data_IF_895696931277
#
_entry.id   IF_895696931277
#
_cell.length_a   1.000
_cell.length_b   1.000
_cell.length_c   1.000
_cell.angle_alpha   90.00
_cell.angle_beta   90.00
_cell.angle_gamma   90.00
#
_symmetry.space_group_name_H-M   'P 1'
#
loop_
_entity.id
_entity.type
_entity.pdbx_description
1 polymer ?
#
# COMPACT_ATOMS: atom_id res chain seq x y z
N UNK A 1 4.78 48.32 -1.79
CA UNK A 1 6.65 48.68 -1.50
C UNK A 1 7.34 48.13 -1.75
N UNK A 2 8.37 47.55 -2.86
CA UNK A 2 9.59 47.31 -3.54
C UNK A 2 10.31 46.07 -2.35
N UNK A 3 10.86 45.29 -2.97
CA UNK A 3 12.09 44.65 -3.82
C UNK A 3 12.40 43.44 -3.93
N UNK A 4 12.72 42.67 -4.70
CA UNK A 4 14.03 42.19 -5.84
C UNK A 4 14.65 41.37 -4.66
N UNK A 5 15.22 39.88 -4.58
CA UNK A 5 16.41 39.57 -5.69
C UNK A 5 16.98 37.80 -5.65
N UNK A 6 16.55 37.26 -6.91
CA UNK A 6 17.06 36.31 -7.44
C UNK A 6 17.83 35.14 -6.39
N UNK A 7 18.45 33.88 -6.69
CA UNK A 7 19.00 33.58 -8.01
C UNK A 7 18.45 32.04 -8.57
N UNK A 8 18.85 31.95 -9.64
CA UNK A 8 18.73 30.85 -10.61
C UNK A 8 19.81 29.78 -10.68
N UNK A 9 20.21 29.18 -11.50
CA UNK A 9 20.31 28.85 -13.01
C UNK A 9 19.72 27.32 -13.19
N UNK A 10 18.85 26.84 -14.12
CA UNK A 10 18.92 26.75 -15.79
C UNK A 10 20.30 25.72 -16.29
N UNK A 11 19.84 24.42 -16.49
CA UNK A 11 20.53 23.70 -17.53
C UNK A 11 19.52 23.26 -18.93
N UNK A 12 20.02 23.81 -20.17
CA UNK A 12 19.63 23.47 -21.09
C UNK A 12 20.84 22.66 -21.72
N UNK A 13 20.22 21.70 -22.53
CA UNK A 13 20.86 21.31 -24.06
C UNK A 13 20.17 20.69 -25.03
N UNK A 14 19.54 20.98 -25.95
CA UNK A 14 19.41 20.09 -26.91
C UNK A 14 20.32 19.35 -27.35
N UNK A 15 19.57 18.34 -28.13
CA UNK A 15 20.31 17.60 -29.86
C UNK A 15 19.43 17.35 -30.17
N UNK A 16 19.23 17.97 -31.76
CA UNK A 16 18.27 17.48 -32.81
C UNK A 16 19.38 16.44 -33.26
N UNK A 17 19.32 15.13 -34.27
CA UNK A 17 20.01 14.88 -35.36
C UNK A 17 19.30 14.00 -36.21
N UNK A 18 19.19 14.41 -37.26
CA UNK A 18 18.71 14.57 -39.16
C UNK A 18 18.80 13.52 -39.18
N UNK A 19 18.01 13.14 -40.28
CA UNK A 19 18.08 12.04 -41.06
C UNK A 19 19.38 12.01 -42.76
N UNK A 20 20.10 11.04 -42.88
CA UNK A 20 21.14 11.56 -44.16
C UNK A 20 20.71 10.28 -45.17
N UNK A 21 20.27 10.33 -46.26
CA UNK A 21 20.64 8.78 -47.23
C UNK A 21 22.11 9.28 -47.85
N UNK A 22 22.03 7.98 -48.67
CA UNK A 22 23.22 7.53 -49.75
C UNK A 22 24.36 8.43 -49.86
N UNK A 23 25.38 7.78 -50.14
CA UNK A 23 26.91 8.04 -51.30
C UNK A 23 27.20 7.22 -51.12
N UNK A 24 28.22 6.10 -52.00
CA UNK A 24 28.82 5.63 -52.79
C UNK A 24 30.36 6.26 -52.81
N UNK A 25 31.31 6.15 -52.26
CA UNK A 25 32.12 5.69 -53.50
C UNK A 25 34.18 5.90 -53.00
N UNK A 26 34.68 4.79 -53.44
CA UNK A 26 36.41 4.98 -53.09
C UNK A 26 37.28 4.66 -52.17
N UNK A 27 37.89 3.17 -52.26
CA UNK A 27 39.15 2.59 -51.91
C UNK A 27 40.42 3.92 -51.45
N UNK A 28 41.23 3.19 -50.91
CA UNK A 28 42.22 3.95 -50.51
C UNK A 28 43.22 3.05 -49.69
N UNK A 29 43.93 2.49 -50.17
CA UNK A 29 44.77 1.36 -49.57
C UNK A 29 46.37 1.86 -48.23
N UNK A 30 46.18 1.29 -47.55
CA UNK A 30 47.27 1.37 -46.46
C UNK A 30 47.15 1.94 -45.47
N UNK A 31 47.44 2.08 -44.12
CA UNK A 31 48.25 1.68 -43.27
C UNK A 31 47.90 1.26 -42.04
N UNK A 32 48.74 0.37 -41.23
CA UNK A 32 48.55 -0.43 -39.71
C UNK A 32 47.77 -0.52 -38.99
N UNK A 33 47.60 -2.20 -38.85
CA UNK A 33 46.94 -2.56 -37.50
C UNK A 33 47.40 -1.98 -36.47
N UNK A 34 46.19 -0.95 -35.74
CA UNK A 34 46.42 -1.11 -34.60
C UNK A 34 46.29 -2.16 -33.41
N UNK A 35 46.97 -1.97 -31.95
CA UNK A 35 46.18 -3.37 -31.36
C UNK A 35 44.97 -3.44 -31.24
N UNK A 36 44.93 -4.75 -31.41
CA UNK A 36 43.36 -5.19 -31.51
C UNK A 36 42.93 -4.96 -29.40
N UNK A 37 41.39 -3.92 -29.49
CA UNK A 37 40.93 -3.85 -28.42
C UNK A 37 40.28 -5.33 -27.88
N UNK A 38 40.51 -5.48 -27.09
CA UNK A 38 39.78 -6.81 -26.60
C UNK A 38 38.36 -6.65 -26.56
N UNK A 39 37.79 -7.05 -26.85
CA UNK A 39 35.74 -6.91 -26.81
C UNK A 39 35.30 -6.66 -25.41
N UNK A 40 34.69 -5.24 -25.33
CA UNK A 40 34.29 -5.05 -24.21
C UNK A 40 33.05 -6.36 -23.49
N UNK A 41 33.15 -6.36 -22.57
CA UNK A 41 32.19 -7.26 -22.50
C UNK A 41 30.43 -7.03 -22.11
N UNK A 42 29.94 -7.13 -23.03
CA UNK A 42 28.18 -6.61 -22.77
C UNK A 42 28.28 -7.44 -21.36
N UNK A 43 28.14 -6.36 -20.84
CA UNK A 43 27.42 -6.69 -18.99
C UNK A 43 25.75 -7.33 -19.56
N UNK A 44 25.82 -8.27 -19.28
CA UNK A 44 24.01 -8.68 -19.72
C UNK A 44 23.37 -7.99 -18.69
N UNK A 45 22.36 -7.20 -18.73
CA UNK A 45 21.75 -6.77 -18.39
C UNK A 45 20.54 -7.99 -17.86
N UNK A 46 20.84 -8.18 -16.63
CA UNK A 46 19.90 -9.01 -15.67
C UNK A 46 19.04 -8.19 -15.51
N UNK A 47 17.76 -8.74 -16.78
CA UNK A 47 16.34 -8.32 -16.41
C UNK A 47 16.18 -8.40 -15.02
N UNK A 48 16.42 -7.28 -14.07
CA UNK A 48 15.75 -7.11 -12.76
C UNK A 48 14.47 -8.12 -12.66
N UNK A 49 14.06 -9.13 -11.59
CA UNK A 49 12.63 -9.57 -11.48
C UNK A 49 11.96 -8.62 -11.63
N UNK A 50 10.73 -8.92 -12.96
CA UNK A 50 9.84 -8.25 -12.93
C UNK A 50 8.86 -7.73 -11.45
N UNK A 51 9.39 -6.41 -10.91
CA UNK A 51 8.18 -6.24 -9.80
C UNK A 51 7.04 -7.53 -9.67
N UNK A 52 6.94 -8.55 -8.52
CA UNK A 52 6.22 -8.94 -7.70
C UNK A 52 4.72 -8.25 -8.69
N UNK A 53 3.38 -8.70 -9.80
CA UNK A 53 2.82 -8.18 -10.05
C UNK A 53 1.89 -7.94 -8.84
N UNK A 54 0.73 -6.64 -8.76
CA UNK A 54 -0.38 -6.50 -8.09
C UNK A 54 -0.99 -7.75 -7.31
N UNK A 55 -0.69 -8.29 -6.32
CA UNK A 55 -1.35 -9.77 -5.54
C UNK A 55 -3.11 -9.34 -5.38
N UNK A 56 -3.43 -7.87 -4.99
CA UNK A 56 -4.92 -8.10 -4.26
C UNK A 56 -4.42 -6.95 -3.00
N UNK A 57 -5.27 -6.44 -2.57
CA UNK A 57 -5.06 -5.76 -1.14
C UNK A 57 -6.66 -5.80 -0.40
N UNK A 58 -6.08 -5.40 0.93
CA UNK A 58 -6.87 -5.23 1.84
C UNK A 58 -6.71 -4.05 2.68
N UNK A 59 -8.20 -2.99 2.79
CA UNK A 59 -8.53 -1.56 3.04
C UNK A 59 -9.55 -1.58 4.42
N UNK A 60 -8.89 -2.02 5.35
CA UNK A 60 -10.28 -1.90 6.85
C UNK A 60 -9.94 -0.64 7.90
N UNK A 61 -10.93 0.01 7.90
CA UNK A 61 -11.59 1.27 8.17
C UNK A 61 -12.26 1.68 9.55
N UNK A 62 -12.03 2.10 10.78
CA UNK A 62 -13.01 1.87 11.82
C UNK A 62 -12.97 3.85 11.99
N UNK A 63 -14.26 3.73 11.99
CA UNK A 63 -14.74 5.63 11.98
C UNK A 63 -15.82 5.12 13.30
N UNK A 64 -16.14 6.66 13.91
CA UNK A 64 -17.20 6.49 14.80
C UNK A 64 -18.30 6.14 13.92
N UNK A 65 -19.33 5.40 14.59
CA UNK A 65 -20.88 5.13 13.87
C UNK A 65 -21.63 6.34 14.25
N UNK A 66 -21.43 7.25 15.69
CA UNK A 66 -22.55 8.41 16.10
C UNK A 66 -22.01 9.14 15.29
N UNK A 67 -20.88 9.84 15.01
CA UNK A 67 -20.74 10.74 14.17
C UNK A 67 -19.93 11.82 15.09
N UNK A 68 -18.75 10.88 16.19
CA UNK A 68 -18.01 11.31 17.31
C UNK A 68 -17.05 11.80 16.49
N UNK A 69 -15.68 12.49 16.62
CA UNK A 69 -14.69 12.72 16.12
C UNK A 69 -14.08 11.65 15.95
N UNK A 70 -13.67 10.66 16.92
CA UNK A 70 -13.29 9.78 17.37
C UNK A 70 -13.28 8.51 17.18
N UNK A 71 -12.92 7.75 16.69
CA UNK A 71 -13.31 6.28 16.77
C UNK A 71 -13.17 5.56 18.16
N UNK A 72 -14.44 4.79 18.73
CA UNK A 72 -14.05 4.36 20.52
C UNK A 72 -13.44 2.89 20.64
N UNK A 73 -12.65 2.63 19.13
CA UNK A 73 -11.63 1.25 19.33
C UNK A 73 -10.83 1.56 18.34
N UNK A 74 -9.68 0.82 18.69
CA UNK A 74 -8.17 0.67 18.00
C UNK A 74 -8.60 -0.80 17.58
N UNK A 75 -7.37 -1.33 16.63
CA UNK A 75 -8.00 -2.44 15.52
C UNK A 75 -6.03 -2.92 15.49
N UNK A 76 -5.90 -4.74 15.85
CA UNK A 76 -5.17 -5.19 15.49
C UNK A 76 -5.91 -6.53 14.35
N UNK A 77 -4.90 -6.45 13.71
CA UNK A 77 -4.85 -7.88 12.60
C UNK A 77 -3.64 -8.55 12.58
N UNK A 78 -4.42 -9.63 12.51
CA UNK A 78 -3.45 -11.08 12.45
C UNK A 78 -3.65 -11.63 10.92
N UNK A 79 -2.57 -11.59 10.40
CA UNK A 79 -2.96 -12.26 9.10
C UNK A 79 -2.87 -14.04 8.72
N UNK A 80 -2.92 -14.69 8.13
CA UNK A 80 -2.67 -16.03 7.49
C UNK A 80 -1.42 -16.98 8.23
N UNK A 81 -0.86 -16.03 8.35
CA UNK A 81 1.13 -16.20 8.76
C UNK A 81 0.89 -15.75 10.00
N UNK A 82 0.06 -15.43 10.80
CA UNK A 82 0.37 -15.03 12.48
C UNK A 82 0.61 -13.99 12.43
N UNK A 83 1.58 -13.30 11.17
CA UNK A 83 2.23 -11.66 11.46
C UNK A 83 0.84 -10.96 11.74
N UNK A 84 1.66 -9.80 12.74
CA UNK A 84 0.35 -8.62 13.17
C UNK A 84 0.64 -7.09 12.48
N UNK A 85 -0.42 -6.36 12.35
CA UNK A 85 -0.60 -4.86 12.03
C UNK A 85 -1.29 -4.06 13.27
N UNK A 86 -1.49 -3.24 13.55
CA UNK A 86 -2.25 -2.26 14.10
C UNK A 86 -1.51 -1.90 15.63
N UNK A 87 -2.54 -1.27 15.82
CA UNK A 87 -2.26 -0.74 17.58
C UNK A 87 -3.06 -1.60 18.51
N UNK A 88 -2.56 -1.87 20.08
CA UNK A 88 -2.93 -2.24 21.14
C UNK A 88 -3.10 -1.64 21.92
N UNK A 89 -4.14 -0.95 22.64
CA UNK A 89 -4.09 0.20 23.60
C UNK A 89 -4.21 -0.63 24.47
N UNK A 90 -4.03 -1.95 25.29
CA UNK A 90 -3.85 -2.47 26.56
C UNK A 90 -2.17 -2.71 26.75
N UNK A 91 -1.57 -2.95 25.75
CA UNK A 91 -0.16 -2.44 25.72
C UNK A 91 0.79 -1.48 25.49
N UNK A 92 -0.06 -0.50 24.94
CA UNK A 92 0.10 0.71 24.51
C UNK A 92 1.54 -0.03 23.34
N UNK A 93 0.98 -0.51 21.98
CA UNK A 93 2.31 -1.41 21.02
C UNK A 93 1.84 -1.02 19.76
N UNK A 94 2.87 -0.91 19.35
CA UNK A 94 2.08 -0.98 17.61
C UNK A 94 3.20 -2.21 16.66
N UNK A 95 2.12 -3.04 16.33
CA UNK A 95 2.26 -4.08 15.34
C UNK A 95 3.04 -3.48 13.81
N UNK A 96 3.58 -3.97 13.68
CA UNK A 96 4.34 -3.52 11.81
C UNK A 96 5.27 -4.71 11.50
N UNK A 97 4.45 -6.31 11.78
CA UNK A 97 5.28 -7.31 11.30
C UNK A 97 4.69 -7.35 9.75
N UNK A 98 3.42 -7.63 8.98
CA UNK A 98 3.05 -7.68 8.16
C UNK A 98 3.65 -7.16 6.73
N UNK A 99 3.86 -7.55 5.93
CA UNK A 99 4.67 -6.86 5.32
C UNK A 99 3.86 -6.10 4.14
N UNK A 100 4.43 -4.78 3.93
CA UNK A 100 3.05 -4.05 3.17
C UNK A 100 2.10 -3.06 4.07
N UNK A 101 1.85 -3.76 5.13
CA UNK A 101 0.97 -3.45 6.01
C UNK A 101 1.36 -1.88 6.13
N UNK A 102 0.19 -1.41 6.74
CA UNK A 102 0.01 -0.26 7.38
C UNK A 102 -0.56 0.01 8.26
N UNK A 103 -0.77 1.10 9.39
CA UNK A 103 -1.46 1.56 10.18
C UNK A 103 -1.76 3.26 10.27
N UNK A 104 -2.48 3.92 10.53
CA UNK A 104 -2.22 5.38 10.68
C UNK A 104 -4.30 5.57 10.96
N UNK A 105 -3.57 6.46 12.03
CA UNK A 105 -4.98 7.53 12.11
C UNK A 105 -5.20 8.58 10.96
N UNK A 106 -6.28 9.18 10.26
CA UNK A 106 -6.21 10.24 9.25
C UNK A 106 -7.81 10.77 10.10
N UNK A 107 -7.30 12.32 9.88
CA UNK A 107 -8.38 13.28 9.92
C UNK A 107 -8.55 13.48 8.73
N UNK A 108 -10.37 12.69 8.48
CA UNK A 108 -11.03 13.12 6.80
C UNK A 108 -11.85 14.56 6.89
N UNK A 109 -11.21 15.33 6.24
CA UNK A 109 -11.40 16.75 5.94
C UNK A 109 -12.95 17.23 5.72
N UNK A 110 -14.17 17.42 6.61
CA UNK A 110 -14.91 17.78 6.67
C UNK A 110 -15.72 18.71 7.34
N UNK A 111 -17.46 18.79 7.19
CA UNK A 111 -18.09 19.57 8.27
C UNK A 111 -19.03 18.74 9.00
N UNK A 112 -18.96 18.08 10.30
CA UNK A 112 -17.55 18.28 11.41
C UNK A 112 -16.41 17.34 10.72
N UNK A 113 -15.33 17.78 10.92
CA UNK A 113 -14.20 16.60 10.57
C UNK A 113 -14.44 15.31 11.43
N UNK A 114 -13.70 13.93 10.38
CA UNK A 114 -13.39 12.89 11.64
C UNK A 114 -12.33 12.30 11.41
N UNK A 115 -11.91 11.79 12.25
CA UNK A 115 -11.01 10.86 12.80
C UNK A 115 -10.87 9.71 12.20
N UNK A 116 -10.69 8.69 11.15
CA UNK A 116 -10.55 7.14 11.04
C UNK A 116 -9.10 6.96 11.34
N UNK A 117 -8.86 5.27 11.87
CA UNK A 117 -8.36 4.41 11.76
C UNK A 117 -8.12 3.50 10.58
N UNK A 118 -7.12 3.82 10.34
CA UNK A 118 -7.00 2.70 8.37
C UNK A 118 -5.53 1.80 8.46
N UNK A 119 -6.19 0.43 8.54
CA UNK A 119 -5.15 -0.27 8.22
C UNK A 119 -5.42 -0.79 6.89
N UNK A 120 -4.12 -0.72 5.79
CA UNK A 120 -4.01 -1.07 4.85
C UNK A 120 -2.87 -1.97 4.26
N UNK A 121 -2.95 -3.41 3.91
CA UNK A 121 -1.71 -4.26 3.52
C UNK A 121 -2.49 -3.94 2.09
N UNK A 122 -1.00 -3.66 1.42
CA UNK A 122 -0.48 -3.69 0.44
C UNK A 122 -0.42 -5.47 -0.19
N UNK A 123 -0.62 -5.75 -1.65
CA UNK A 123 -0.15 -7.75 -1.30
C UNK A 123 -1.25 -8.13 -0.80
N UNK A 124 -2.14 -8.33 0.06
CA UNK A 124 -2.55 -9.27 0.74
C UNK A 124 -2.57 -10.76 0.30
N UNK A 125 -2.18 -11.30 1.28
CA UNK A 125 -2.60 -13.18 0.64
C UNK A 125 -4.08 -13.65 0.80
N UNK A 126 -4.28 -14.58 0.24
CA UNK A 126 -5.54 -15.01 -0.03
C UNK A 126 -5.53 -15.99 1.58
N UNK A 127 -6.41 -15.75 2.54
CA UNK A 127 -6.93 -16.63 3.64
C UNK A 127 -7.84 -15.63 4.51
N UNK A 128 -7.61 -16.78 5.58
CA UNK A 128 -8.29 -16.42 6.14
C UNK A 128 -7.49 -14.96 8.10
N UNK A 129 -7.94 -14.12 7.49
CA UNK A 129 -7.70 -13.22 8.63
C UNK A 129 -8.16 -13.35 10.06
N UNK A 130 -7.47 -12.72 10.94
CA UNK A 130 -8.21 -12.50 12.39
C UNK A 130 -7.88 -11.16 12.47
N UNK A 131 -9.04 -10.09 12.84
CA UNK A 131 -9.29 -9.00 13.63
C UNK A 131 -9.74 -8.56 15.00
N UNK A 132 -8.80 -7.97 15.76
CA UNK A 132 -9.58 -7.62 17.29
C UNK A 132 -10.00 -6.08 16.61
N UNK A 133 -10.76 -5.84 16.73
CA UNK A 133 -11.34 -4.28 17.56
C UNK A 133 -11.34 -3.91 19.21
N UNK A 134 -10.60 -3.42 19.82
CA UNK A 134 -10.42 -3.12 20.60
C UNK A 134 -10.78 -1.64 21.56
N UNK A 135 -11.86 -1.78 22.67
CA UNK A 135 -12.70 -0.57 22.80
C UNK A 135 -11.71 0.23 23.34
N UNK A 136 -11.54 2.09 23.34
CA UNK A 136 -10.94 2.41 24.04
C UNK A 136 -12.09 3.64 24.85
N UNK A 137 -13.13 3.71 24.29
CA UNK A 137 -13.74 4.51 24.66
C UNK A 137 -15.40 3.99 24.75
N UNK A 138 -16.70 4.58 24.90
CA UNK A 138 -18.42 4.27 24.91
C UNK A 138 -18.44 4.70 23.58
N UNK A 139 -19.36 4.04 22.80
CA UNK A 139 -20.17 4.40 21.72
C UNK A 139 -20.22 3.26 20.25
N UNK A 140 -20.94 3.59 19.42
CA UNK A 140 -20.75 2.93 18.16
C UNK A 140 -19.39 3.05 17.19
N UNK A 141 -18.90 1.57 16.96
CA UNK A 141 -18.05 2.16 15.81
C UNK A 141 -18.74 1.94 14.08
N UNK A 142 -18.06 2.05 13.14
CA UNK A 142 -18.34 1.34 12.18
C UNK A 142 -17.00 0.95 11.48
N UNK A 143 -17.03 -0.35 11.28
CA UNK A 143 -15.84 -0.66 10.69
C UNK A 143 -16.00 -1.24 9.15
N UNK A 144 -15.59 -0.80 8.53
CA UNK A 144 -15.59 -1.22 6.73
C UNK A 144 -14.57 -1.83 6.48
N UNK A 145 -14.89 -3.09 5.49
CA UNK A 145 -13.56 -3.75 4.98
C UNK A 145 -13.61 -3.81 3.55
N UNK A 146 -12.59 -3.37 2.73
CA UNK A 146 -12.75 -3.71 1.27
C UNK A 146 -11.72 -4.70 0.81
N UNK A 147 -11.75 -5.85 0.39
CA UNK A 147 -10.65 -7.16 -0.38
C UNK A 147 -10.73 -6.65 -1.89
N UNK A 148 -9.52 -6.36 -2.36
CA UNK A 148 -9.29 -5.93 -3.75
C UNK A 148 -8.48 -7.32 -4.24
N UNK A 149 -9.15 -8.03 -5.64
CA UNK A 149 -8.59 -9.10 -6.11
C UNK A 149 -7.44 -8.23 -6.84
N UNK A 150 -6.11 -9.26 -7.68
CA UNK A 150 -5.61 -9.13 -8.79
C UNK A 150 -5.97 -8.26 -9.56
N UNK A 151 -7.27 -8.37 -10.21
CA UNK A 151 -7.77 -7.88 -11.22
C UNK A 151 -8.23 -6.77 -11.03
N UNK A 152 -7.94 -6.18 -9.75
CA UNK A 152 -8.54 -4.66 -9.07
C UNK A 152 -10.15 -5.02 -8.92
N UNK A 153 -10.83 -6.17 -8.88
CA UNK A 153 -12.23 -5.62 -8.16
C UNK A 153 -12.24 -5.89 -7.19
N UNK A 154 -13.45 -6.22 -6.47
CA UNK A 154 -13.40 -5.54 -5.00
C UNK A 154 -14.54 -6.19 -4.62
N UNK A 155 -14.72 -6.55 -3.11
CA UNK A 155 -15.63 -6.77 -2.35
C UNK A 155 -16.06 -6.05 -0.64
N UNK A 156 -17.05 -5.36 -0.47
CA UNK A 156 -17.23 -4.65 0.73
C UNK A 156 -17.87 -4.86 1.73
N UNK A 157 -17.59 -4.64 3.41
CA UNK A 157 -18.37 -5.20 4.01
C UNK A 157 -18.51 -4.07 5.21
N UNK A 158 -19.72 -4.22 5.89
CA UNK A 158 -19.64 -2.92 6.83
C UNK A 158 -20.50 -3.61 7.96
N UNK A 159 -19.72 -3.42 8.97
CA UNK A 159 -20.09 -3.29 10.35
C UNK A 159 -20.47 -2.17 11.66
N UNK A 160 -21.82 -2.20 12.25
CA UNK A 160 -21.62 -0.98 12.97
C UNK A 160 -22.08 -1.47 14.48
N UNK A 161 -21.24 -1.71 15.38
CA UNK A 161 -21.38 -2.22 16.74
C UNK A 161 -21.21 -1.23 17.84
N UNK A 162 -21.77 -0.90 18.96
CA UNK A 162 -21.61 -0.69 20.52
C UNK A 162 -20.59 -1.43 21.33
N UNK A 163 -19.55 -0.39 21.47
CA UNK A 163 -18.49 -0.89 22.03
C UNK A 163 -17.91 0.01 23.90
N UNK A 164 -17.17 -0.97 24.59
CA UNK A 164 -16.88 -0.33 25.54
C UNK A 164 -15.33 -0.44 25.91
N UNK A 165 -15.03 0.32 26.92
CA UNK A 165 -13.74 0.48 27.44
C UNK A 165 -13.20 -1.07 27.79
N UNK A 166 -12.26 -1.72 27.00
CA UNK A 166 -11.42 -2.92 27.01
C UNK A 166 -12.61 -4.17 26.39
N UNK A 167 -13.65 -3.70 25.91
CA UNK A 167 -14.19 -5.17 25.21
C UNK A 167 -13.47 -5.30 23.93
N UNK A 168 -13.12 -6.68 23.75
CA UNK A 168 -12.53 -6.71 22.44
C UNK A 168 -13.45 -8.00 21.18
N UNK A 169 -13.64 -7.39 20.46
CA UNK A 169 -14.76 -7.37 19.00
C UNK A 169 -13.51 -8.70 18.46
N UNK A 170 -14.06 -9.67 18.02
CA UNK A 170 -12.85 -10.60 17.29
C UNK A 170 -13.93 -10.97 15.99
N UNK A 171 -13.27 -10.74 14.97
CA UNK A 171 -13.72 -10.79 13.39
C UNK A 171 -12.94 -11.77 12.68
N UNK A 172 -13.23 -13.08 11.88
CA UNK A 172 -12.45 -13.72 11.18
C UNK A 172 -13.30 -13.35 9.95
N UNK A 173 -11.81 -12.90 9.09
CA UNK A 173 -12.07 -12.61 7.97
C UNK A 173 -11.69 -13.17 6.71
N UNK A 174 -12.19 -13.62 5.98
CA UNK A 174 -12.19 -14.73 4.37
C UNK A 174 -12.01 -14.70 3.39
N UNK A 175 -10.45 -13.70 2.95
CA UNK A 175 -9.88 -12.96 1.90
C UNK A 175 -10.01 -13.91 0.55
N UNK A 176 -10.64 -13.79 -0.50
CA UNK A 176 -9.35 -14.16 -1.64
C UNK A 176 -9.26 -13.55 -2.49
N UNK A 177 -7.77 -13.38 -2.59
CA UNK A 177 -6.93 -12.49 -3.64
C UNK A 177 -6.62 -13.04 -5.33
N UNK A 178 -7.49 -14.14 -5.84
CA UNK A 178 -7.63 -15.02 -6.92
C UNK A 178 -8.97 -13.70 -7.46
N UNK A 179 -8.95 -13.70 -8.79
CA UNK A 179 -9.62 -13.02 -9.42
C UNK A 179 -11.17 -13.33 -9.45
N UNK A 180 -12.29 -12.48 -9.13
CA UNK A 180 -13.81 -12.71 -8.60
C UNK A 180 -14.11 -12.45 -7.13
N UNK A 181 -12.90 -11.17 -6.98
CA UNK A 181 -12.66 -10.74 -5.11
C UNK A 181 -13.68 -11.23 -4.30
N UNK A 182 -13.44 -11.86 -3.51
CA UNK A 182 -14.39 -12.58 -2.13
C UNK A 182 -13.88 -11.99 -1.17
N UNK A 183 -14.77 -11.20 -0.11
CA UNK A 183 -14.43 -11.23 1.42
C UNK A 183 -15.56 -11.43 1.83
N UNK A 184 -15.57 -12.34 2.81
CA UNK A 184 -16.66 -12.59 4.22
C UNK A 184 -15.64 -12.19 5.30
N UNK A 185 -16.60 -11.94 6.12
CA UNK A 185 -16.18 -11.54 7.77
C UNK A 185 -17.63 -12.04 8.90
N UNK A 186 -17.33 -12.71 9.64
CA UNK A 186 -18.13 -12.90 11.09
C UNK A 186 -17.55 -12.81 12.35
N UNK A 187 -17.99 -11.55 12.67
CA UNK A 187 -17.74 -11.58 14.50
C UNK A 187 -17.91 -12.47 15.21
N UNK A 188 -16.91 -12.69 15.56
CA UNK A 188 -17.23 -14.64 17.02
C UNK A 188 -16.79 -13.59 18.15
N UNK A 189 -17.85 -14.52 19.21
CA UNK A 189 -17.63 -14.62 20.21
C UNK A 189 -16.62 -15.40 20.37
N UNK A 190 -15.38 -15.16 21.12
CA UNK A 190 -14.09 -15.38 21.66
C UNK A 190 -14.45 -16.24 23.05
N UNK A 191 -14.53 -17.49 23.25
CA UNK A 191 -14.48 -18.44 24.69
C UNK A 191 -13.12 -17.98 24.91
N UNK A 192 -13.24 -16.93 26.22
CA UNK A 192 -12.10 -16.83 27.42
C UNK A 192 -11.69 -18.32 27.57
#
# INVERSE_FOLDING_TARGET
MRKISTWLPLLLLLAAGLAGLYGTALAQPGRAQGPAVPPQYEEGQEEAPAAPGFRGALDIRLRSGEGKLNPPAEMVLNNPAGESAGFDPRYNYTYQEIPGGTYKRMVVNGYPSIEETVLYIDNAVGGAYSLRVIGTDYGQYALSMKGYDRDMSHADLLFTIMIQPGDVHHYVINYSNVGGASLNARRTRTRE
#
